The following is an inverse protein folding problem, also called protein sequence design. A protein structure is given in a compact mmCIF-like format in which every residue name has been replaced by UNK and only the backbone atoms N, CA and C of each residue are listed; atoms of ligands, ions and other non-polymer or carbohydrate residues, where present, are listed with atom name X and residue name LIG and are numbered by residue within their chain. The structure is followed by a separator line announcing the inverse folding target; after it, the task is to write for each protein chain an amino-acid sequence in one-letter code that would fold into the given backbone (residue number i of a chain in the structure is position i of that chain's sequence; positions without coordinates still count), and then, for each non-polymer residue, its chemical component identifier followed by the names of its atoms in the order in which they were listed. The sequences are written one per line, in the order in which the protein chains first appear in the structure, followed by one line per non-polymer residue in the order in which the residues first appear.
data_IF_907327084840
#
_entry.id   IF_907327084840
#
_cell.length_a   1.000
_cell.length_b   1.000
_cell.length_c   1.000
_cell.angle_alpha   90.00
_cell.angle_beta   90.00
_cell.angle_gamma   90.00
#
_symmetry.space_group_name_H-M   'P 1'
#
loop_
_entity.id
_entity.type
_entity.pdbx_description
1 polymer ?
#
# COMPACT_ATOMS: atom_id res chain seq x y z
N UNK A 1 15.04 45.28 11.90
CA UNK A 1 14.78 45.18 10.86
C UNK A 1 13.34 44.06 10.51
N UNK A 2 12.17 44.22 10.94
CA UNK A 2 11.26 43.05 10.63
C UNK A 2 10.93 43.49 9.68
N UNK A 3 11.54 42.33 8.49
CA UNK A 3 11.00 42.25 7.22
C UNK A 3 9.53 41.82 7.43
N UNK A 4 8.24 42.72 6.91
CA UNK A 4 7.13 42.49 6.68
C UNK A 4 7.19 41.60 5.65
N UNK A 5 7.40 40.56 6.17
CA UNK A 5 6.51 38.88 5.13
C UNK A 5 5.12 39.03 5.24
N UNK A 6 4.27 39.42 4.17
CA UNK A 6 3.38 39.17 3.93
C UNK A 6 2.71 37.98 4.50
N UNK A 7 1.48 37.92 4.96
CA UNK A 7 1.20 36.86 5.70
C UNK A 7 0.88 35.86 4.38
N UNK A 8 1.03 34.77 5.37
CA UNK A 8 1.24 32.86 3.98
C UNK A 8 -0.10 32.72 4.08
N UNK A 9 -0.74 32.61 2.86
CA UNK A 9 -1.89 31.89 2.71
C UNK A 9 -2.12 30.67 2.42
N UNK A 10 -2.29 29.98 3.64
CA UNK A 10 -2.35 28.48 3.52
C UNK A 10 -3.52 28.01 3.00
N UNK A 11 -3.26 26.84 2.41
CA UNK A 11 -4.97 25.65 2.21
C UNK A 11 -4.44 24.73 2.96
N UNK A 12 -5.08 23.90 3.96
CA UNK A 12 -5.46 23.14 4.44
C UNK A 12 -6.51 21.47 3.88
N UNK A 13 -6.12 20.83 3.16
CA UNK A 13 -7.16 19.83 2.79
C UNK A 13 -7.26 18.58 4.08
N UNK A 14 -8.35 18.64 4.60
CA UNK A 14 -8.71 17.96 5.64
C UNK A 14 -9.38 16.59 5.15
N UNK A 15 -8.69 15.67 5.01
CA UNK A 15 -8.82 13.86 4.13
C UNK A 15 -8.54 13.36 5.47
N UNK A 16 -8.47 13.89 6.63
CA UNK A 16 -7.57 13.45 8.07
C UNK A 16 -8.13 14.45 9.25
N UNK A 17 -9.26 13.53 10.29
CA UNK A 17 -9.97 14.82 11.00
C UNK A 17 -9.06 14.52 12.15
N UNK A 18 -8.03 13.45 12.41
CA UNK A 18 -7.53 13.59 13.94
C UNK A 18 -6.09 14.24 14.30
N UNK A 19 -5.37 14.87 12.88
CA UNK A 19 -4.61 15.75 13.01
C UNK A 19 -4.35 17.04 12.69
N UNK A 20 -5.62 17.62 12.42
CA UNK A 20 -6.23 19.25 12.16
C UNK A 20 -5.82 20.04 13.32
N UNK A 21 -6.41 19.71 13.98
CA UNK A 21 -6.22 20.84 15.12
C UNK A 21 -4.51 20.87 15.63
N UNK A 22 -4.23 19.67 15.84
CA UNK A 22 -2.58 20.20 16.00
C UNK A 22 -1.88 20.52 14.49
N UNK A 23 -2.14 20.14 13.49
CA UNK A 23 -1.75 21.01 12.47
C UNK A 23 -2.05 22.80 12.71
N UNK A 24 -3.31 22.83 12.69
CA UNK A 24 -3.55 24.22 12.70
C UNK A 24 -2.73 24.92 13.71
N UNK A 25 -2.37 24.96 15.32
CA UNK A 25 -1.19 25.09 16.16
C UNK A 25 -0.34 25.21 15.54
N UNK A 26 0.41 24.02 14.54
CA UNK A 26 1.86 24.23 14.50
C UNK A 26 1.69 25.11 13.38
N UNK A 27 1.28 25.51 12.32
CA UNK A 27 1.06 26.63 11.63
C UNK A 27 1.06 27.79 11.87
N UNK A 28 0.13 27.85 13.20
CA UNK A 28 -0.37 29.61 13.73
C UNK A 28 1.53 29.45 14.14
N UNK A 29 1.99 28.44 14.52
CA UNK A 29 3.45 28.46 15.49
C UNK A 29 4.86 28.69 14.36
N UNK A 30 4.68 28.10 13.32
CA UNK A 30 5.56 28.59 12.26
C UNK A 30 5.19 29.69 11.44
N UNK A 31 4.12 29.87 11.00
CA UNK A 31 3.30 31.12 10.23
C UNK A 31 2.36 32.31 11.40
N UNK A 32 2.81 33.29 12.75
CA UNK A 32 2.22 33.53 13.19
C UNK A 32 1.24 34.53 12.61
N UNK A 33 1.32 34.83 11.44
CA UNK A 33 -0.10 35.85 10.95
C UNK A 33 -0.61 35.08 10.02
N UNK A 34 -0.35 33.83 9.61
CA UNK A 34 -0.85 33.21 8.20
C UNK A 34 -2.70 33.09 8.52
N UNK A 35 -2.99 33.29 7.20
CA UNK A 35 -4.53 32.76 6.39
C UNK A 35 -4.83 31.69 6.52
N UNK A 36 -5.53 30.50 6.86
CA UNK A 36 -5.73 29.52 7.09
C UNK A 36 -7.28 29.05 5.86
N UNK A 37 -7.43 28.67 4.92
CA UNK A 37 -8.44 27.92 4.47
C UNK A 37 -8.42 26.53 4.65
N UNK A 38 -9.49 25.93 4.63
CA UNK A 38 -9.75 24.20 5.17
C UNK A 38 -10.63 23.78 3.68
N UNK A 39 -10.57 22.77 3.03
CA UNK A 39 -10.99 22.42 2.48
C UNK A 39 -11.29 21.07 2.82
N UNK A 40 -12.61 20.87 3.18
CA UNK A 40 -13.35 19.58 4.02
C UNK A 40 -14.47 19.34 3.47
N UNK A 41 -14.85 18.25 3.82
CA UNK A 41 -16.40 18.09 3.16
C UNK A 41 -17.31 18.37 3.60
N UNK A 42 -18.68 18.78 2.91
CA UNK A 42 -19.84 19.56 3.60
C UNK A 42 -20.27 18.82 4.38
N UNK A 43 -20.53 18.00 4.61
CA UNK A 43 -21.09 17.16 6.22
C UNK A 43 -20.29 17.17 7.38
N UNK A 44 -19.13 18.18 7.65
CA UNK A 44 -18.00 18.23 8.32
C UNK A 44 -18.13 19.73 8.37
N UNK A 45 -18.56 20.55 7.66
CA UNK A 45 -18.52 22.38 7.33
C UNK A 45 -19.11 22.86 8.44
N UNK A 46 -19.65 22.45 9.53
CA UNK A 46 -20.51 23.18 10.58
C UNK A 46 -19.23 23.09 11.75
N UNK A 47 -18.73 22.12 11.80
CA UNK A 47 -17.46 21.49 12.65
C UNK A 47 -16.38 22.41 12.72
N UNK A 48 -16.27 22.23 11.16
CA UNK A 48 -14.96 23.06 11.02
C UNK A 48 -15.01 24.94 10.93
N UNK A 49 -15.94 25.42 10.47
CA UNK A 49 -16.18 26.73 10.99
C UNK A 49 -16.03 27.59 12.18
N UNK A 50 -16.36 26.41 13.06
CA UNK A 50 -16.33 26.99 14.59
C UNK A 50 -15.45 26.87 15.48
N UNK A 51 -14.13 26.59 14.68
CA UNK A 51 -12.45 26.52 14.80
C UNK A 51 -11.97 28.10 14.75
N UNK A 52 -11.36 28.41 15.74
CA UNK A 52 -10.96 30.37 15.54
C UNK A 52 -10.02 30.16 15.04
N UNK A 53 -8.99 29.36 14.64
CA UNK A 53 -8.04 29.34 14.52
C UNK A 53 -7.71 29.39 12.67
N UNK A 54 -9.00 28.70 12.08
CA UNK A 54 -9.27 28.69 10.18
C UNK A 54 -10.10 30.21 9.73
N UNK A 55 -9.71 30.47 9.01
CA UNK A 55 -10.05 32.35 8.30
C UNK A 55 -10.79 31.42 7.64
N UNK A 56 -10.89 30.41 7.08
CA UNK A 56 -11.90 30.14 5.70
C UNK A 56 -12.34 28.98 5.77
N UNK A 57 -13.64 27.99 5.08
CA UNK A 57 -14.15 27.13 4.96
C UNK A 57 -14.60 26.68 3.30
N UNK A 58 -14.02 26.11 2.56
CA UNK A 58 -14.30 25.49 0.86
C UNK A 58 -14.89 24.12 2.06
N UNK A 59 -15.79 23.69 0.43
CA UNK A 59 -16.90 22.45 1.01
C UNK A 59 -16.45 22.01 -0.86
N UNK A 60 -16.01 20.43 0.06
CA UNK A 60 -16.42 19.41 -1.39
C UNK A 60 -17.43 18.49 -1.40
N UNK A 61 -18.45 18.06 -1.87
CA UNK A 61 -19.52 17.08 -2.03
C UNK A 61 -19.32 15.65 -1.35
N UNK A 62 -20.18 15.36 -0.38
CA UNK A 62 -19.49 14.04 0.37
C UNK A 62 -20.05 12.65 -0.61
N UNK A 63 -20.18 13.09 -1.83
CA UNK A 63 -20.66 11.68 -3.00
C UNK A 63 -19.88 10.60 -3.15
N UNK A 64 -18.13 11.27 -3.30
CA UNK A 64 -16.98 10.07 -3.62
C UNK A 64 -16.09 11.20 -2.70
N UNK A 65 -15.09 10.18 -3.03
CA UNK A 65 -13.46 10.45 -2.03
C UNK A 65 -13.17 11.20 -3.15
N UNK A 66 -12.57 12.87 -1.85
CA UNK A 66 -11.70 14.03 -2.33
C UNK A 66 -10.92 13.63 -2.90
N UNK A 67 -10.48 14.56 -4.54
CA UNK A 67 -9.82 14.44 -5.69
C UNK A 67 -10.50 15.55 -6.54
N UNK A 68 -9.37 15.66 -7.28
CA UNK A 68 -8.91 16.82 -8.44
C UNK A 68 -10.95 16.42 -9.28
N UNK A 69 -11.14 15.35 -9.58
CA UNK A 69 -11.91 15.11 -10.03
C UNK A 69 -13.53 15.24 -9.46
N UNK A 70 -13.75 14.94 -8.23
CA UNK A 70 -14.94 14.91 -7.88
C UNK A 70 -15.19 16.61 -7.22
N UNK A 71 -13.95 17.39 -7.23
CA UNK A 71 -14.07 18.92 -6.89
C UNK A 71 -14.48 19.59 -8.00
N UNK A 72 -14.09 19.12 -9.05
CA UNK A 72 -14.48 19.71 -10.34
C UNK A 72 -13.57 20.95 -11.04
N UNK A 73 -13.55 21.18 -12.04
CA UNK A 73 -12.68 21.88 -12.84
C UNK A 73 -12.76 23.23 -12.41
N UNK A 74 -14.58 23.97 -12.40
CA UNK A 74 -14.67 25.23 -11.61
C UNK A 74 -14.06 25.49 -10.28
N UNK A 75 -14.31 24.72 -9.63
CA UNK A 75 -13.88 25.07 -8.36
C UNK A 75 -12.11 24.57 -7.97
N UNK A 76 -11.56 23.84 -9.01
CA UNK A 76 -9.96 24.28 -9.15
C UNK A 76 -9.66 25.36 -9.55
N UNK A 77 -10.38 26.15 -10.73
CA UNK A 77 -10.04 27.24 -11.20
C UNK A 77 -9.93 28.22 -10.12
N UNK A 78 -11.06 28.27 -9.07
CA UNK A 78 -11.52 29.01 -8.31
C UNK A 78 -10.39 28.86 -7.21
N UNK A 79 -9.75 27.65 -6.56
CA UNK A 79 -8.81 27.26 -5.41
C UNK A 79 -7.41 27.95 -6.50
N UNK A 80 -7.04 28.12 -7.64
CA UNK A 80 -5.87 28.64 -7.99
C UNK A 80 -6.07 30.25 -8.21
N UNK A 81 -6.95 30.60 -8.34
CA UNK A 81 -7.18 32.29 -8.24
C UNK A 81 -6.70 32.98 -6.42
N UNK A 82 -6.91 32.29 -5.51
CA UNK A 82 -6.47 32.47 -4.67
C UNK A 82 -5.01 32.43 -3.97
N UNK A 83 -3.95 32.10 -5.06
CA UNK A 83 -2.66 31.74 -4.93
C UNK A 83 -2.10 32.00 -3.80
N UNK A 84 -2.26 30.14 -3.20
CA UNK A 84 -1.55 29.93 -1.92
C UNK A 84 -0.39 29.68 -1.82
N UNK A 85 0.37 29.94 -0.67
CA UNK A 85 1.84 30.12 -0.70
C UNK A 85 2.05 28.32 -0.39
N UNK A 86 1.21 27.94 0.34
CA UNK A 86 1.82 26.31 0.97
C UNK A 86 -0.12 25.57 1.03
N UNK A 87 0.07 24.74 0.70
CA UNK A 87 -0.92 23.75 0.56
C UNK A 87 -0.45 22.49 1.78
N UNK A 88 -1.25 22.10 2.21
CA UNK A 88 -1.40 20.49 3.23
C UNK A 88 -1.96 19.56 3.18
N UNK A 89 -1.59 18.58 2.70
CA UNK A 89 -2.30 17.42 2.58
C UNK A 89 -2.46 16.57 3.94
N UNK A 90 -3.32 16.46 4.63
CA UNK A 90 -3.73 15.29 5.60
C UNK A 90 -3.68 14.07 5.91
N UNK A 91 -3.03 13.40 6.48
CA UNK A 91 -2.89 11.73 6.37
C UNK A 91 -3.63 11.30 7.85
N UNK A 92 -4.09 10.49 7.74
CA UNK A 92 -4.32 9.49 8.76
C UNK A 92 -3.40 8.59 9.37
N UNK A 93 -2.45 8.16 7.85
CA UNK A 93 -1.54 7.13 8.11
C UNK A 93 -0.04 7.70 8.16
N UNK A 94 0.77 6.87 8.63
CA UNK A 94 2.61 7.82 8.49
C UNK A 94 3.19 7.37 6.94
N UNK A 95 2.52 6.82 6.06
CA UNK A 95 3.51 6.68 4.79
C UNK A 95 2.50 7.50 3.53
N UNK A 96 1.36 7.98 4.00
CA UNK A 96 0.71 8.52 3.36
C UNK A 96 0.02 7.63 1.91
N UNK A 97 0.18 6.20 1.54
CA UNK A 97 -0.77 5.31 0.93
C UNK A 97 -1.64 5.98 0.82
N UNK A 98 -2.34 5.73 -0.22
CA UNK A 98 -4.01 5.59 -0.70
C UNK A 98 -4.56 7.24 -0.42
N UNK A 99 -3.74 8.23 -0.52
CA UNK A 99 -3.66 9.46 -0.03
C UNK A 99 -3.49 10.24 -1.72
N UNK A 100 -2.93 9.76 -2.80
CA UNK A 100 -2.33 10.34 -4.07
C UNK A 100 -3.42 11.18 -4.66
N UNK A 101 -4.95 11.00 -4.50
CA UNK A 101 -5.72 11.84 -4.71
C UNK A 101 -5.83 13.28 -4.05
N UNK A 102 -5.50 13.17 -2.92
CA UNK A 102 -5.38 14.29 -2.06
C UNK A 102 -3.94 15.09 -2.67
N UNK A 103 -2.87 14.56 -2.83
CA UNK A 103 -1.95 15.00 -3.24
C UNK A 103 -2.13 15.84 -4.30
N UNK A 104 -2.64 14.69 -5.39
CA UNK A 104 -2.86 15.45 -6.62
C UNK A 104 -3.83 16.67 -6.40
N UNK A 105 -4.90 16.84 -5.66
CA UNK A 105 -5.64 17.55 -5.19
C UNK A 105 -4.78 18.98 -4.60
N UNK A 106 -4.08 19.00 -3.70
CA UNK A 106 -3.24 19.90 -3.27
C UNK A 106 -2.55 20.56 -4.21
N UNK A 107 -1.69 19.89 -5.14
CA UNK A 107 -0.79 20.36 -6.32
C UNK A 107 -1.90 20.78 -7.60
N UNK A 108 -2.94 20.39 -7.79
CA UNK A 108 -3.93 21.29 -8.29
C UNK A 108 -4.66 22.63 -8.14
N UNK A 109 -4.44 22.93 -6.69
CA UNK A 109 -4.65 24.05 -6.19
C UNK A 109 -3.43 25.23 -6.50
N UNK A 110 -2.47 24.75 -6.93
CA UNK A 110 -0.96 25.09 -7.85
C UNK A 110 -0.34 25.94 -6.40
N UNK A 111 -0.26 26.04 -5.50
CA UNK A 111 0.60 26.61 -4.61
C UNK A 111 2.27 26.85 -4.67
N UNK A 112 2.82 27.91 -3.75
CA UNK A 112 4.03 27.35 -3.95
C UNK A 112 4.73 26.44 -4.08
N UNK A 113 4.36 26.22 -2.24
CA UNK A 113 4.79 24.57 -1.72
C UNK A 113 3.38 23.96 -1.52
N UNK A 114 3.73 22.42 -1.51
CA UNK A 114 2.77 21.62 -0.82
C UNK A 114 3.30 20.36 -0.46
N UNK A 115 3.18 20.46 1.28
CA UNK A 115 3.47 19.45 2.39
C UNK A 115 2.27 18.38 2.50
N UNK A 116 2.79 17.20 2.85
CA UNK A 116 2.33 15.59 3.47
C UNK A 116 2.22 15.79 4.75
N UNK A 117 1.08 16.18 5.80
CA UNK A 117 1.40 15.91 7.07
C UNK A 117 0.97 14.53 7.41
N UNK A 118 1.82 13.84 8.22
CA UNK A 118 1.23 12.61 8.87
C UNK A 118 0.77 12.60 9.99
N UNK A 119 0.38 11.34 10.60
CA UNK A 119 -0.58 11.05 11.98
C UNK A 119 0.44 11.50 13.28
N UNK A 120 1.87 11.39 13.03
CA UNK A 120 3.32 11.97 14.21
C UNK A 120 3.01 13.33 13.80
N UNK A 121 1.99 14.49 13.10
CA UNK A 121 2.85 15.88 12.68
C UNK A 121 3.97 15.82 11.86
N UNK A 122 5.08 14.98 11.27
CA UNK A 122 5.89 15.01 10.74
C UNK A 122 5.44 15.11 8.88
N UNK A 123 6.02 16.25 8.27
CA UNK A 123 5.47 16.23 6.80
C UNK A 123 6.48 16.05 6.20
N UNK A 124 6.16 15.84 4.80
CA UNK A 124 7.13 15.33 3.61
C UNK A 124 6.66 16.53 2.46
N UNK A 125 8.02 17.26 2.00
CA UNK A 125 7.74 17.90 0.99
C UNK A 125 7.06 17.29 -0.59
N UNK A 126 5.67 17.42 -0.88
CA UNK A 126 5.75 17.34 -1.83
C UNK A 126 5.87 17.72 -3.93
N UNK A 127 6.06 16.97 -4.40
CA UNK A 127 5.61 17.58 -5.87
C UNK A 127 4.78 17.02 -6.73
N UNK A 128 4.78 17.73 -8.30
CA UNK A 128 3.68 17.14 -8.35
C UNK A 128 3.72 16.02 -9.43
N UNK A 129 5.30 15.86 -10.08
CA UNK A 129 5.94 14.97 -10.27
C UNK A 129 5.61 13.48 -9.27
N UNK A 130 6.13 13.43 -8.28
CA UNK A 130 6.16 12.94 -6.36
C UNK A 130 4.72 12.25 -6.74
N UNK A 131 3.48 13.43 -6.56
CA UNK A 131 2.13 12.98 -6.08
C UNK A 131 1.57 12.21 -7.77
N UNK A 132 1.89 12.39 -8.77
CA UNK A 132 1.63 11.56 -9.91
C UNK A 132 1.83 10.27 -9.96
N UNK A 133 3.62 10.43 -10.01
CA UNK A 133 4.01 9.15 -9.67
C UNK A 133 3.95 7.87 -8.77
N UNK A 134 3.15 8.51 -7.47
CA UNK A 134 2.12 7.81 -6.37
C UNK A 134 0.69 7.58 -6.86
N UNK A 135 0.44 8.27 -7.73
CA UNK A 135 -0.88 7.75 -8.13
C UNK A 135 -0.95 6.62 -8.83
N UNK A 136 0.07 6.71 -9.98
CA UNK A 136 0.37 5.70 -10.92
C UNK A 136 0.70 4.21 -10.12
N UNK A 137 1.44 4.26 -9.18
CA UNK A 137 2.05 3.52 -8.39
C UNK A 137 0.95 2.79 -7.81
N UNK A 138 0.23 3.40 -7.06
CA UNK A 138 -0.98 2.81 -6.18
C UNK A 138 -2.04 2.54 -7.47
N UNK A 139 -2.28 2.91 -8.58
CA UNK A 139 -3.13 2.33 -9.01
C UNK A 139 -2.47 1.09 -10.11
N UNK A 140 -1.22 1.16 -10.66
CA UNK A 140 -0.59 0.19 -10.70
C UNK A 140 -0.22 -1.18 -10.10
N UNK A 141 -0.41 -1.10 -8.68
CA UNK A 141 -0.23 -1.63 -7.94
C UNK A 141 -0.87 -3.15 -7.93
N UNK A 142 -2.44 -3.19 -7.88
CA UNK A 142 -3.48 -4.02 -8.68
C UNK A 142 -2.80 -4.54 -9.98
N UNK A 143 -2.79 -4.21 -11.20
CA UNK A 143 -1.93 -4.69 -11.75
C UNK A 143 -1.05 -5.35 -11.76
N UNK A 144 0.28 -5.12 -11.05
CA UNK A 144 1.20 -5.79 -10.58
C UNK A 144 0.78 -7.07 -9.97
N UNK A 145 0.27 -7.11 -8.46
CA UNK A 145 -0.34 -8.07 -8.11
C UNK A 145 -1.19 -9.23 -9.02
N UNK A 146 -2.13 -8.50 -10.34
CA UNK A 146 -2.49 -9.56 -10.56
C UNK A 146 -1.63 -10.64 -11.52
N UNK A 147 -0.54 -9.84 -12.29
CA UNK A 147 -0.06 -10.22 -12.98
C UNK A 147 1.22 -11.64 -12.19
N UNK A 148 1.35 -10.87 -10.76
CA UNK A 148 2.22 -12.08 -10.20
C UNK A 148 1.02 -13.36 -10.13
N UNK A 149 0.03 -13.01 -9.60
CA UNK A 149 -0.84 -14.14 -9.18
C UNK A 149 -1.20 -15.05 -10.28
N UNK A 150 -1.32 -14.30 -12.04
CA UNK A 150 -1.19 -15.40 -13.10
C UNK A 150 -0.09 -15.97 -13.20
N UNK A 151 1.06 -15.23 -12.97
CA UNK A 151 2.29 -16.45 -13.02
C UNK A 151 2.50 -17.78 -12.07
N UNK A 152 2.23 -16.77 -10.91
CA UNK A 152 1.82 -18.44 -9.28
C UNK A 152 1.09 -19.38 -9.83
N UNK A 153 -0.04 -19.01 -10.73
CA UNK A 153 -1.13 -20.03 -11.30
C UNK A 153 -0.40 -20.67 -12.29
N UNK A 154 0.14 -20.15 -13.48
CA UNK A 154 0.63 -20.67 -14.46
C UNK A 154 2.03 -21.58 -14.26
N UNK A 155 2.64 -21.15 -12.82
CA UNK A 155 3.86 -22.01 -12.51
C UNK A 155 2.98 -23.21 -11.77
N UNK A 156 2.19 -23.08 -11.03
CA UNK A 156 1.41 -24.03 -10.35
C UNK A 156 0.75 -25.13 -11.06
N UNK A 157 -0.08 -24.56 -12.38
CA UNK A 157 -0.04 -25.58 -13.47
C UNK A 157 0.91 -26.49 -14.03
N UNK A 158 1.78 -25.70 -14.84
CA UNK A 158 3.16 -26.34 -15.14
C UNK A 158 3.96 -27.53 -14.26
N UNK A 159 3.87 -27.27 -12.96
CA UNK A 159 4.02 -28.42 -11.72
C UNK A 159 3.17 -29.39 -12.03
N UNK A 160 2.05 -29.02 -11.92
CA UNK A 160 0.91 -30.12 -11.82
C UNK A 160 1.09 -31.09 -13.41
N UNK A 161 1.18 -30.70 -14.49
CA UNK A 161 1.09 -30.87 -15.79
C UNK A 161 2.57 -32.03 -15.63
N UNK A 162 3.38 -31.42 -15.09
CA UNK A 162 4.71 -32.15 -14.84
C UNK A 162 4.65 -33.86 -14.22
N UNK A 163 3.83 -33.37 -12.54
CA UNK A 163 3.86 -34.53 -11.83
C UNK A 163 3.09 -35.31 -12.51
N UNK A 164 1.67 -35.16 -13.02
CA UNK A 164 0.74 -35.57 -14.04
C UNK A 164 1.62 -36.86 -14.92
N UNK A 165 2.52 -36.03 -15.68
CA UNK A 165 3.24 -37.03 -16.42
C UNK A 165 4.33 -37.59 -16.62
N UNK A 166 5.43 -37.31 -15.42
CA UNK A 166 5.98 -37.98 -14.88
C UNK A 166 5.10 -39.42 -14.33
N UNK A 167 3.81 -38.78 -13.53
CA UNK A 167 3.14 -40.34 -13.14
C UNK A 167 2.80 -41.31 -14.06
N UNK A 168 2.41 -41.24 -15.01
CA UNK A 168 1.93 -41.50 -16.21
C UNK A 168 3.01 -42.34 -17.10
N UNK A 169 4.71 -41.31 -17.28
CA UNK A 169 5.50 -42.40 -17.51
C UNK A 169 5.46 -43.28 -16.71
N UNK A 170 5.88 -43.13 -15.17
CA UNK A 170 6.20 -43.77 -14.82
C UNK A 170 4.99 -45.46 -14.56
N UNK A 171 4.23 -45.17 -14.95
CA UNK A 171 2.72 -46.19 -14.87
C UNK A 171 3.23 -47.14 -16.51
N UNK A 172 3.42 -45.68 -17.50
CA UNK A 172 3.78 -47.14 -18.61
C UNK A 172 5.07 -47.24 -18.84
N UNK A 173 5.98 -47.36 -18.47
CA UNK A 173 7.86 -47.36 -18.49
C UNK A 173 7.63 -47.60 -17.55
N UNK A 174 7.13 -47.73 -16.42
CA UNK A 174 8.29 -48.16 -14.73
C UNK A 174 8.18 -49.72 -15.07
N UNK A 175 9.47 -50.33 -14.82
CA UNK A 175 9.80 -51.86 -14.43
C UNK A 175 8.83 -52.14 -13.35
N UNK A 176 8.43 -52.91 -13.34
CA UNK A 176 7.90 -54.20 -11.94
C UNK A 176 9.00 -54.36 -11.70
N UNK A 177 8.97 -53.65 -10.27
CA UNK A 177 10.02 -53.92 -8.88
C UNK A 177 10.67 -55.53 -9.35
N UNK A 178 12.02 -55.57 -9.91
CA UNK A 178 12.36 -56.93 -9.92
C UNK A 178 11.65 -57.72 -8.67
N UNK A 179 11.03 -58.81 -9.50
CA UNK A 179 10.71 -59.96 -7.74
C UNK A 179 11.74 -60.19 -7.35
N UNK A 180 11.42 -60.59 -5.51
CA UNK A 180 12.59 -60.77 -4.78
C UNK A 180 13.21 -62.19 -5.26
N UNK A 181 14.50 -62.67 -5.57
CA UNK A 181 14.99 -64.09 -6.19
C UNK A 181 15.12 -64.71 -5.00
N UNK A 182 14.51 -66.37 -4.84
CA UNK A 182 14.17 -66.93 -3.89
C UNK A 182 14.74 -67.36 -3.65
N UNK A 183 15.43 -67.23 -2.21
CA UNK A 183 16.40 -67.68 -1.20
C UNK A 183 16.96 -69.50 -1.28
N UNK A 184 17.65 -69.45 -2.14
CA UNK A 184 18.40 -71.00 -2.22
C UNK A 184 19.41 -71.27 -0.84
N UNK A 185 18.60 -71.52 0.16
CA UNK A 185 19.55 -72.42 1.62
C UNK A 185 20.54 -73.16 0.66
N UNK A 186 21.66 -72.73 1.51
CA UNK A 186 23.17 -73.86 0.90
C UNK A 186 23.40 -74.72 1.79
N UNK A 187 22.86 -75.94 1.06
CA UNK A 187 23.00 -77.40 1.81
C UNK A 187 24.59 -77.76 2.35
N UNK A 188 24.65 -77.29 4.26
CA UNK A 188 25.49 -77.88 4.80
C UNK A 188 25.45 -79.36 4.73
N UNK A 189 26.48 -80.26 4.87
CA UNK A 189 26.29 -81.50 5.16
C UNK A 189 25.91 -81.67 6.76
N UNK A 190 24.84 -82.27 6.89
CA UNK A 190 24.61 -82.92 8.40
C UNK A 190 25.55 -84.08 8.90
N UNK A 191 26.34 -83.45 10.00
CA UNK A 191 27.30 -84.43 10.46
C UNK A 191 26.27 -85.46 10.94
N UNK A 192 26.05 -87.10 10.77
CA UNK A 192 25.71 -88.26 11.73
C UNK A 192 26.39 -88.21 13.10
N UNK A 193 26.10 -88.58 13.94
CA UNK A 193 26.26 -88.77 15.79
C UNK A 193 26.74 -90.38 15.52
N UNK A 194 28.44 -90.10 15.79
CA UNK A 194 29.25 -91.64 16.19
C UNK A 194 27.98 -92.50 17.22
N UNK A 195 27.79 -93.72 16.48
CA UNK A 195 27.24 -94.76 17.06
C UNK A 195 28.38 -95.32 18.55
N UNK A 196 27.77 -95.44 19.57
CA UNK A 196 29.05 -95.93 21.01
C UNK A 196 28.77 -97.56 20.81
N UNK A 197 29.58 -97.97 20.90
CA UNK A 197 30.04 -99.53 20.94
C UNK A 197 29.98 -99.45 22.34
N UNK A 198 29.00 -100.45 22.99
CA UNK A 198 28.71 -101.22 24.49
C UNK A 198 29.46 -102.63 23.91
N UNK A 199 30.50 -102.60 25.32
CA UNK A 199 31.32 -104.05 25.24
C UNK A 199 30.65 -104.38 26.77
N UNK A 200 30.33 -105.23 26.44
CA UNK A 200 30.38 -106.58 28.02
C UNK A 200 30.90 -108.06 27.24
#
# INVERSE_FOLDING_TARGET
MDTQENPKNILVIRSATRILNQTLLSLKEEFPKCRITVLAPESTREAVEQDPLIDEVLTITDQRRMSVSSYGRKNIAALREKKFDLAIALYNIDHGLGYSNIDLLACAANPKEVRGYNSKGTFVKLDSVKAMRKSLMEKTTFFWLGVNYATTALLFFIITLALIGEWGFRKLFGKEAVSPEPYQPSHAPVREPDKAVSQA
#
